data_IF_105710654737
#
_entry.id   IF_105710654737
#
_cell.length_a   1.000
_cell.length_b   1.000
_cell.length_c   1.000
_cell.angle_alpha   90.00
_cell.angle_beta   90.00
_cell.angle_gamma   90.00
#
_symmetry.space_group_name_H-M   'P 1'
#
loop_
_entity.id
_entity.type
_entity.pdbx_description
1 polymer ?
#
# COMPACT_ATOMS: atom_id res chain seq x y z
N UNK A 1 -17.37 30.07 7.64
CA UNK A 1 -15.61 29.75 7.99
C UNK A 1 -15.49 28.89 8.61
N UNK A 2 -15.86 27.32 8.99
CA UNK A 2 -15.28 26.29 9.32
C UNK A 2 -14.85 25.29 8.31
N UNK A 3 -15.99 25.33 6.89
CA UNK A 3 -15.06 24.70 5.90
C UNK A 3 -14.41 25.14 5.05
N UNK A 4 -14.48 26.96 5.17
CA UNK A 4 -12.96 27.47 4.79
C UNK A 4 -11.33 26.71 5.36
N UNK A 5 -11.80 26.75 6.40
CA UNK A 5 -10.41 26.53 7.04
C UNK A 5 -10.19 25.01 7.38
N UNK A 6 -11.07 24.23 6.98
CA UNK A 6 -10.84 22.59 6.32
C UNK A 6 -10.40 22.35 5.17
N UNK A 7 -11.05 22.91 4.36
CA UNK A 7 -9.92 22.57 3.00
C UNK A 7 -8.77 23.44 3.36
N UNK A 8 -8.40 24.27 3.71
CA UNK A 8 -6.97 24.77 3.92
C UNK A 8 -6.24 23.60 4.92
N UNK A 9 -6.94 23.17 5.57
CA UNK A 9 -6.01 22.04 6.32
C UNK A 9 -5.69 21.16 5.77
N UNK A 10 -6.58 20.41 4.54
CA UNK A 10 -6.90 19.12 3.61
C UNK A 10 -5.43 19.64 2.54
N UNK A 11 -5.31 20.72 2.62
CA UNK A 11 -4.36 21.52 1.13
C UNK A 11 -2.77 20.94 1.80
N UNK A 12 -2.85 21.62 3.08
CA UNK A 12 -1.91 21.66 3.75
C UNK A 12 -1.10 20.44 4.05
N UNK A 13 -2.36 19.51 4.95
CA UNK A 13 -1.70 17.94 4.94
C UNK A 13 -1.17 17.53 3.80
N UNK A 14 -1.86 17.79 2.41
CA UNK A 14 -1.63 16.87 1.20
C UNK A 14 -0.17 17.61 0.70
N UNK A 15 0.09 19.03 0.82
CA UNK A 15 1.58 19.42 0.70
C UNK A 15 2.46 18.90 1.26
N UNK A 16 2.24 18.55 2.85
CA UNK A 16 3.40 17.74 3.53
C UNK A 16 3.48 16.59 3.51
N UNK A 17 2.53 15.33 3.01
CA UNK A 17 2.23 14.17 2.34
C UNK A 17 3.08 14.20 1.08
N UNK A 18 2.76 14.74 -0.20
CA UNK A 18 3.85 15.24 -1.32
C UNK A 18 5.05 15.47 -0.67
N UNK A 19 5.45 16.11 -0.25
CA UNK A 19 6.68 16.27 0.27
C UNK A 19 7.64 15.08 1.24
N UNK A 20 6.96 14.73 2.26
CA UNK A 20 6.84 14.08 3.14
C UNK A 20 7.47 12.47 1.56
N UNK A 21 6.90 12.58 1.01
CA UNK A 21 6.55 10.93 -0.10
C UNK A 21 8.30 11.04 -0.76
N UNK A 22 8.73 12.84 -1.54
CA UNK A 22 9.77 12.79 -1.69
C UNK A 22 10.77 12.60 -1.00
N UNK A 23 10.63 13.15 0.14
CA UNK A 23 12.06 12.38 0.88
C UNK A 23 12.38 11.30 1.27
N UNK A 24 10.92 10.29 1.51
CA UNK A 24 11.30 8.83 1.44
C UNK A 24 12.07 8.48 0.74
N UNK A 25 11.05 8.53 -0.74
CA UNK A 25 11.78 7.57 -1.63
C UNK A 25 13.11 8.45 -2.17
N UNK A 26 13.58 9.70 -1.82
CA UNK A 26 14.80 9.80 -1.88
C UNK A 26 15.77 9.17 -0.82
N UNK A 27 15.58 9.20 0.50
CA UNK A 27 16.55 8.73 1.63
C UNK A 27 16.29 7.37 2.03
N UNK A 28 14.78 6.96 2.15
CA UNK A 28 14.27 5.85 2.97
C UNK A 28 14.08 6.27 4.23
N UNK A 29 13.25 5.62 4.89
CA UNK A 29 12.74 6.36 5.93
C UNK A 29 13.76 5.76 7.74
N UNK A 30 14.72 5.33 6.81
CA UNK A 30 15.80 5.40 8.14
C UNK A 30 16.61 6.80 8.09
N UNK A 31 16.87 7.09 7.30
CA UNK A 31 17.52 8.18 7.48
C UNK A 31 16.95 9.68 7.16
N UNK A 32 15.43 9.69 7.05
CA UNK A 32 14.85 10.96 7.23
C UNK A 32 14.71 11.36 8.38
N UNK A 33 14.56 12.68 8.66
CA UNK A 33 14.07 13.37 9.88
C UNK A 33 13.10 14.52 9.86
N UNK A 34 12.37 15.00 10.38
CA UNK A 34 11.26 16.40 10.01
C UNK A 34 11.77 17.01 9.61
N UNK A 35 12.76 17.61 9.89
CA UNK A 35 13.29 18.99 9.18
C UNK A 35 13.81 19.13 7.58
N UNK A 36 13.80 17.28 7.54
CA UNK A 36 14.11 17.26 5.43
C UNK A 36 12.87 17.38 4.86
N UNK A 37 11.71 16.72 5.81
CA UNK A 37 10.39 17.38 5.25
C UNK A 37 10.04 18.59 5.25
N UNK A 38 10.33 19.16 6.53
CA UNK A 38 9.84 20.57 6.80
C UNK A 38 10.45 21.22 5.69
N UNK A 39 11.59 21.29 4.97
CA UNK A 39 12.42 22.02 4.38
C UNK A 39 12.15 21.84 2.74
N UNK A 40 11.46 20.64 2.74
CA UNK A 40 10.60 20.60 1.26
C UNK A 40 9.06 20.71 1.09
N UNK A 41 8.69 21.17 2.00
CA UNK A 41 7.48 22.40 1.58
C UNK A 41 7.77 23.70 2.26
N UNK A 42 6.58 24.35 1.65
CA UNK A 42 6.19 25.79 1.53
C UNK A 42 6.18 26.34 3.44
N UNK A 43 5.40 24.92 4.05
CA UNK A 43 5.18 25.93 5.39
C UNK A 43 6.22 26.10 6.19
N UNK A 44 5.83 26.82 7.58
CA UNK A 44 6.76 26.74 8.92
C UNK A 44 6.92 25.64 9.15
N UNK A 45 8.35 25.73 10.03
CA UNK A 45 8.38 24.34 11.13
C UNK A 45 7.21 23.91 12.20
N UNK A 46 6.51 25.26 12.72
CA UNK A 46 5.64 25.10 13.46
C UNK A 46 3.98 24.96 12.59
N UNK A 47 4.10 24.77 11.44
CA UNK A 47 2.75 24.57 10.76
C UNK A 47 2.87 23.27 9.63
N UNK A 48 4.22 22.58 10.28
CA UNK A 48 4.28 20.70 9.42
C UNK A 48 3.66 20.63 11.22
N UNK A 49 4.42 20.66 12.41
CA UNK A 49 4.25 20.12 13.51
C UNK A 49 2.65 20.35 13.96
N UNK A 50 1.96 21.01 13.43
CA UNK A 50 0.50 21.37 14.30
C UNK A 50 -0.26 20.19 13.58
N UNK A 51 0.41 19.30 12.41
CA UNK A 51 -0.75 18.42 11.35
C UNK A 51 -0.05 17.38 11.54
N UNK A 52 1.68 17.09 11.90
CA UNK A 52 2.03 15.49 12.06
C UNK A 52 3.33 16.20 13.26
N UNK A 53 3.47 15.11 14.33
CA UNK A 53 4.55 14.92 15.61
C UNK A 53 5.57 14.42 15.30
N UNK A 54 5.36 13.60 14.19
CA UNK A 54 6.50 12.54 13.49
C UNK A 54 5.83 12.15 12.54
N UNK A 55 7.70 11.54 11.81
CA UNK A 55 7.37 10.89 10.44
C UNK A 55 6.75 9.27 10.39
N UNK A 56 6.41 9.47 11.14
CA UNK A 56 5.53 8.02 11.56
C UNK A 56 3.97 7.99 11.13
N UNK A 57 3.18 9.39 12.14
CA UNK A 57 2.14 9.49 11.56
C UNK A 57 1.56 10.29 9.89
N UNK A 58 2.91 10.63 9.61
CA UNK A 58 3.02 11.31 8.14
C UNK A 58 3.10 9.86 7.12
N UNK A 59 3.96 8.46 7.40
CA UNK A 59 4.14 7.71 6.81
C UNK A 59 2.82 6.28 7.04
N UNK A 60 2.36 6.74 8.15
CA UNK A 60 0.86 6.29 8.51
C UNK A 60 -0.32 6.78 6.65
N UNK A 61 -0.08 7.65 7.34
CA UNK A 61 -1.25 8.87 6.24
C UNK A 61 -0.96 8.42 4.79
N UNK A 62 0.38 8.21 4.46
CA UNK A 62 0.86 7.79 3.04
C UNK A 62 0.40 6.15 2.71
N UNK A 63 0.64 5.27 3.62
CA UNK A 63 0.34 4.10 3.38
C UNK A 63 -1.49 4.11 3.58
N UNK A 64 -2.45 4.92 3.94
CA UNK A 64 -4.01 5.16 3.56
C UNK A 64 -3.99 5.96 2.12
N UNK A 65 -3.18 6.33 1.88
CA UNK A 65 -3.13 7.57 -0.09
C UNK A 65 -2.73 6.05 -0.45
N UNK A 66 -1.86 5.04 -0.28
CA UNK A 66 -1.79 4.08 -0.96
C UNK A 66 -2.95 2.87 -0.71
N UNK A 67 -3.55 2.90 0.30
CA UNK A 67 -4.84 1.59 0.43
C UNK A 67 -5.85 2.44 -0.75
N UNK A 68 -6.26 3.60 -0.76
CA UNK A 68 -7.24 3.85 -1.47
C UNK A 68 -6.74 4.64 -2.58
N UNK A 69 -5.77 4.51 -2.86
CA UNK A 69 -5.10 3.85 -4.43
C UNK A 69 -5.47 2.48 -5.28
N UNK A 70 -5.10 1.93 -4.40
CA UNK A 70 -4.93 0.37 -4.31
C UNK A 70 -6.56 0.29 -4.83
N UNK A 71 -7.80 0.43 -3.74
CA UNK A 71 -8.98 -0.15 -3.66
C UNK A 71 -9.44 0.91 -5.10
N UNK A 72 -8.83 1.90 -5.39
CA UNK A 72 -9.06 2.87 -7.03
C UNK A 72 -9.05 1.80 -7.87
N UNK A 73 -7.46 1.40 -8.15
CA UNK A 73 -7.42 0.25 -9.41
C UNK A 73 -7.69 -0.97 -9.41
N UNK A 74 -8.49 -1.68 -8.23
CA UNK A 74 -9.38 -2.62 -8.29
C UNK A 74 -10.48 -2.70 -8.64
N UNK A 75 -11.36 -0.95 -8.50
CA UNK A 75 -12.45 -0.71 -8.74
C UNK A 75 -12.50 -0.57 -10.31
N UNK A 76 -11.47 -0.23 -11.19
CA UNK A 76 -11.06 0.24 -12.56
C UNK A 76 -11.01 -1.11 -12.99
N UNK A 77 -10.19 -1.72 -12.16
CA UNK A 77 -10.12 -3.65 -13.29
C UNK A 77 -11.06 -3.86 -13.10
N UNK A 78 -12.33 -4.07 -12.11
CA UNK A 78 -13.14 -4.91 -11.76
C UNK A 78 -14.92 -4.42 -12.77
N UNK A 79 -14.95 -3.05 -13.29
CA UNK A 79 -15.19 -2.15 -14.18
C UNK A 79 -15.57 -2.84 -15.69
N UNK A 80 -14.04 -3.28 -16.22
CA UNK A 80 -14.04 -3.92 -17.47
C UNK A 80 -13.93 -5.52 -17.39
N UNK A 81 -13.95 -5.79 -16.42
CA UNK A 81 -14.46 -7.19 -15.82
C UNK A 81 -15.49 -8.13 -16.36
N UNK A 82 -15.94 -8.74 -16.82
CA UNK A 82 -17.40 -8.80 -17.08
C UNK A 82 -18.35 -9.74 -16.43
N UNK A 83 -18.24 -9.25 -15.16
CA UNK A 83 -19.25 -10.26 -14.20
C UNK A 83 -18.33 -10.32 -12.54
N UNK A 84 -19.00 -11.06 -11.53
CA UNK A 84 -18.67 -11.17 -10.25
C UNK A 84 -16.97 -11.48 -10.34
N UNK A 85 -16.20 -11.14 -9.44
CA UNK A 85 -14.72 -11.41 -9.19
C UNK A 85 -14.56 -12.58 -9.09
N UNK A 86 -13.96 -13.67 -10.18
CA UNK A 86 -14.01 -14.98 -9.27
C UNK A 86 -12.03 -14.74 -9.09
N UNK A 87 -11.67 -16.06 -8.91
CA UNK A 87 -10.02 -16.37 -7.87
C UNK A 87 -9.12 -15.96 -9.56
N UNK A 88 -9.36 -15.69 -10.87
CA UNK A 88 -8.77 -15.46 -11.88
C UNK A 88 -8.41 -13.88 -11.84
N UNK A 89 -10.04 -13.30 -11.41
CA UNK A 89 -9.52 -11.59 -11.16
C UNK A 89 -8.62 -11.50 -10.29
N UNK A 90 -8.97 -12.36 -8.90
CA UNK A 90 -7.94 -11.84 -8.20
C UNK A 90 -6.89 -11.86 -8.04
N UNK A 91 -6.02 -13.41 -8.35
CA UNK A 91 -4.77 -13.19 -8.93
C UNK A 91 -4.54 -12.59 -9.85
N UNK A 92 -5.14 -12.42 -10.76
CA UNK A 92 -4.76 -10.58 -11.69
C UNK A 92 -4.41 -9.45 -10.93
N UNK A 93 -5.31 -9.26 -9.93
CA UNK A 93 -4.85 -7.94 -9.24
C UNK A 93 -3.97 -7.74 -8.05
N UNK A 94 -3.87 -9.34 -8.29
CA UNK A 94 -2.34 -9.65 -7.06
C UNK A 94 -1.46 -9.37 -7.19
N UNK A 95 -1.56 -10.18 -8.97
CA UNK A 95 -0.24 -9.70 -10.06
C UNK A 95 -0.19 -8.05 -10.12
N UNK A 96 -1.17 -7.90 -10.77
CA UNK A 96 -0.78 -5.78 -10.60
C UNK A 96 -0.51 -5.17 -9.20
N UNK A 97 -0.83 -5.48 -8.33
CA UNK A 97 -0.36 -5.47 -7.08
C UNK A 97 1.25 -5.74 -6.99
N UNK A 98 1.70 -6.78 -7.01
CA UNK A 98 3.35 -7.08 -7.11
C UNK A 98 3.78 -6.73 -8.06
N UNK A 99 3.66 -6.03 -9.18
CA UNK A 99 4.24 -5.18 -10.37
C UNK A 99 4.29 -3.68 -10.05
N UNK A 100 3.34 -3.32 -9.29
CA UNK A 100 2.88 -1.96 -9.61
C UNK A 100 4.50 -1.24 -9.04
N UNK A 101 4.37 0.07 -10.02
CA UNK A 101 5.59 1.22 -10.73
C UNK A 101 5.40 2.28 -9.71
N UNK A 102 3.69 2.53 -8.86
CA UNK A 102 4.00 3.71 -8.49
C UNK A 102 4.81 4.16 -7.55
N UNK A 103 5.06 5.74 -6.94
CA UNK A 103 5.85 6.33 -5.84
C UNK A 103 4.95 5.33 -4.44
N UNK A 104 3.49 5.36 -4.61
CA UNK A 104 3.06 4.83 -3.35
C UNK A 104 3.48 3.33 -3.09
N UNK A 105 3.88 2.88 -4.03
CA UNK A 105 4.14 1.14 -4.25
C UNK A 105 5.74 1.34 -3.60
N UNK A 106 6.64 2.19 -3.74
CA UNK A 106 7.72 2.29 -3.40
C UNK A 106 7.67 2.78 -2.00
N UNK A 107 7.14 3.75 -1.65
CA UNK A 107 7.11 3.95 -0.19
C UNK A 107 6.24 2.59 1.35
N UNK A 108 5.53 2.05 0.30
CA UNK A 108 5.21 1.17 0.63
C UNK A 108 6.30 -0.47 1.17
N UNK A 109 7.24 0.09 -0.01
CA UNK A 109 8.54 -1.22 0.17
C UNK A 109 9.51 -0.57 1.29
N UNK A 110 9.45 0.70 0.88
CA UNK A 110 10.26 1.35 2.04
C UNK A 110 9.67 1.15 3.63
N UNK A 111 8.66 1.33 3.61
CA UNK A 111 7.69 0.86 5.07
C UNK A 111 8.37 -0.38 5.44
N UNK A 112 7.65 -1.08 4.92
CA UNK A 112 8.35 -3.17 4.95
C UNK A 112 9.84 -2.96 5.31
N UNK A 113 10.47 -2.41 4.94
CA UNK A 113 12.00 -2.36 5.04
C UNK A 113 12.50 -2.09 6.82
N UNK A 114 12.07 -1.04 6.77
CA UNK A 114 11.72 -0.27 8.49
C UNK A 114 10.94 -0.52 9.30
N UNK A 115 10.41 -1.70 9.16
CA UNK A 115 9.82 -2.28 10.53
C UNK A 115 11.14 -3.42 11.19
N UNK A 116 12.19 -3.37 10.20
CA UNK A 116 13.24 -4.09 11.20
C UNK A 116 14.01 -3.29 12.15
N UNK A 117 14.14 -2.28 11.83
CA UNK A 117 14.72 -1.05 12.95
C UNK A 117 13.38 -0.11 13.71
N UNK A 118 12.50 -0.25 13.44
CA UNK A 118 11.84 0.16 13.91
C UNK A 118 10.44 -0.19 14.39
N UNK A 119 10.48 -0.20 16.08
CA UNK A 119 9.01 -0.73 16.54
C UNK A 119 7.58 -0.58 16.45
N UNK A 120 7.54 0.76 16.46
CA UNK A 120 6.31 1.88 16.05
C UNK A 120 5.64 1.80 15.15
N UNK A 121 6.53 1.20 13.83
CA UNK A 121 5.96 1.07 12.39
C UNK A 121 6.02 -0.80 12.60
N UNK A 122 6.66 -1.60 13.13
CA UNK A 122 6.10 -3.34 13.20
C UNK A 122 4.87 -3.03 13.95
N UNK A 123 4.48 -2.11 14.87
CA UNK A 123 3.22 -2.44 15.75
C UNK A 123 2.28 -1.58 14.83
N UNK A 124 2.11 -0.96 14.18
CA UNK A 124 1.93 -0.59 12.87
C UNK A 124 1.12 -1.36 11.89
N UNK A 125 1.73 -2.34 11.81
CA UNK A 125 1.75 -3.42 10.88
C UNK A 125 0.07 -4.12 10.49
N UNK A 126 -0.18 -4.53 11.75
CA UNK A 126 -1.57 -5.30 11.60
C UNK A 126 -2.81 -3.86 12.13
N UNK A 127 -2.49 -3.09 12.33
CA UNK A 127 -3.48 -1.71 12.19
C UNK A 127 -3.61 -1.29 10.58
N UNK A 128 -2.06 -1.44 9.80
CA UNK A 128 -2.84 -1.09 8.34
C UNK A 128 -3.42 -2.42 7.36
N UNK A 129 -2.92 -3.31 8.17
CA UNK A 129 -3.66 -4.83 7.36
C UNK A 129 -5.14 -4.79 7.90
N UNK A 130 -5.87 -4.46 8.78
CA UNK A 130 -6.95 -4.35 9.38
C UNK A 130 -7.67 -3.36 8.55
N UNK A 131 -7.20 -2.05 8.46
CA UNK A 131 -7.68 -0.85 8.03
C UNK A 131 -7.92 -1.39 6.41
N UNK A 132 -6.95 -1.81 5.71
CA UNK A 132 -7.10 -2.39 4.41
C UNK A 132 -7.99 -3.25 3.92
N UNK A 133 -8.11 -4.09 5.01
CA UNK A 133 -9.52 -5.30 4.37
C UNK A 133 -10.43 -4.33 4.73
N UNK A 134 -10.71 -3.76 6.03
CA UNK A 134 -11.98 -2.68 6.20
C UNK A 134 -12.35 -2.09 5.15
N UNK A 135 -11.06 -1.27 3.84
CA UNK A 135 -11.57 -0.30 2.85
C UNK A 135 -11.56 -1.09 1.36
N UNK A 136 -11.34 -2.50 1.45
CA UNK A 136 -11.65 -3.40 0.49
C UNK A 136 -13.18 -3.90 0.63
N UNK A 137 -13.62 -4.44 2.18
CA UNK A 137 -15.02 -4.80 2.00
C UNK A 137 -16.18 -3.53 2.32
N UNK A 138 -15.86 -2.25 2.34
CA UNK A 138 -16.60 -0.89 2.05
C UNK A 138 -16.44 -0.53 0.45
N UNK A 139 -15.43 -0.37 0.09
CA UNK A 139 -15.31 -0.15 -1.10
C UNK A 139 -15.01 -0.77 -2.72
N UNK A 140 -14.64 -1.89 -2.77
CA UNK A 140 -14.47 -2.69 -3.67
C UNK A 140 -15.91 -3.14 -4.32
N UNK A 141 -16.19 -2.82 -5.46
CA UNK A 141 -17.42 -3.26 -5.80
C UNK A 141 -17.56 -4.83 -5.97
N UNK A 142 -18.55 -5.40 -5.51
CA UNK A 142 -18.58 -7.04 -5.39
C UNK A 142 -18.44 -7.82 -4.51
N UNK A 143 -17.11 -7.24 -3.68
CA UNK A 143 -16.35 -7.66 -2.84
C UNK A 143 -16.98 -8.44 -1.76
N UNK A 144 -17.33 -9.55 -2.14
CA UNK A 144 -17.85 -10.73 -1.34
C UNK A 144 -17.12 -11.07 0.11
N UNK A 145 -17.08 -12.12 1.38
CA UNK A 145 -16.51 -11.81 2.28
C UNK A 145 -15.34 -12.66 1.94
N UNK A 146 -15.30 -13.79 0.86
CA UNK A 146 -15.12 -14.68 0.32
C UNK A 146 -13.38 -13.75 0.05
N UNK A 147 -14.12 -12.94 -1.17
CA UNK A 147 -12.92 -12.00 -1.58
C UNK A 147 -11.74 -11.20 -1.00
N UNK A 148 -12.13 -10.99 -0.12
CA UNK A 148 -11.41 -10.33 1.69
C UNK A 148 -10.99 -11.24 2.46
N UNK A 149 -11.56 -13.04 2.47
CA UNK A 149 -10.27 -13.76 3.25
C UNK A 149 -9.44 -14.30 2.92
N UNK A 150 -9.01 -14.13 1.32
CA UNK A 150 -7.91 -14.91 0.89
C UNK A 150 -6.79 -13.53 1.34
N UNK A 151 -7.16 -12.28 1.18
CA UNK A 151 -6.11 -11.30 1.91
C UNK A 151 -5.75 -11.49 3.29
N UNK A 152 -6.59 -12.00 4.09
CA UNK A 152 -5.94 -12.42 5.50
C UNK A 152 -5.47 -13.58 6.08
N UNK A 153 -4.96 -14.21 4.80
CA UNK A 153 -3.90 -15.79 4.69
C UNK A 153 -2.61 -14.77 5.52
N UNK A 154 -2.07 -15.35 6.15
CA UNK A 154 -0.69 -14.63 6.42
C UNK A 154 0.39 -14.74 5.63
N UNK A 155 0.60 -16.55 5.01
CA UNK A 155 1.42 -16.76 3.84
C UNK A 155 0.62 -15.93 2.14
N UNK A 156 -0.37 -15.93 2.53
CA UNK A 156 -0.07 -14.80 0.70
C UNK A 156 0.26 -13.99 1.03
N UNK A 157 -0.31 -13.02 2.07
CA UNK A 157 0.39 -11.51 2.30
C UNK A 157 2.36 -11.35 2.10
N UNK A 158 2.47 -12.56 3.25
CA UNK A 158 3.80 -12.26 3.25
C UNK A 158 4.77 -12.92 2.34
N UNK A 159 3.89 -13.75 1.14
CA UNK A 159 4.47 -14.07 -0.03
C UNK A 159 4.82 -12.63 -0.93
N UNK A 160 3.09 -11.75 -1.07
CA UNK A 160 3.11 -10.89 -1.79
C UNK A 160 4.24 -10.03 -1.10
N UNK A 161 4.15 -9.68 -0.04
CA UNK A 161 5.07 -8.66 0.26
C UNK A 161 6.97 -8.80 0.23
N UNK A 162 7.03 -10.20 0.27
CA UNK A 162 8.77 -10.80 0.09
C UNK A 162 8.81 -10.62 -1.64
N UNK A 163 7.59 -10.42 -2.56
CA UNK A 163 7.88 -10.54 -4.01
C UNK A 163 7.84 -8.74 -4.08
N UNK A 164 7.74 -7.93 -3.67
CA UNK A 164 6.98 -6.44 -3.52
C UNK A 164 8.94 -6.12 -3.22
N UNK A 165 9.23 -6.22 -2.26
CA UNK A 165 10.70 -6.09 -2.11
C UNK A 165 11.67 -6.51 -2.57
N UNK A 166 11.61 -7.73 -3.07
CA UNK A 166 12.68 -8.20 -4.23
C UNK A 166 12.44 -7.41 -5.56
N UNK A 167 11.36 -6.81 -6.09
CA UNK A 167 10.86 -6.08 -7.37
C UNK A 167 11.91 -5.10 -6.66
N UNK A 168 11.80 -3.91 -5.54
CA UNK A 168 13.10 -2.68 -5.37
C UNK A 168 13.55 -3.09 -5.36
N UNK A 169 14.28 -4.22 -4.67
CA UNK A 169 15.59 -4.68 -4.40
C UNK A 169 16.48 -4.71 -5.14
N UNK A 170 16.30 -5.86 -5.76
CA UNK A 170 16.90 -6.76 -6.75
C UNK A 170 17.03 -5.69 -8.73
N UNK A 171 17.91 -5.62 -8.95
CA UNK A 171 17.62 -5.08 -10.27
C UNK A 171 17.58 -6.45 -11.49
N UNK A 172 16.03 -5.81 -12.11
CA UNK A 172 15.92 -6.37 -13.59
C UNK A 172 14.84 -7.76 -12.63
N UNK A 173 14.27 -7.71 -11.61
CA UNK A 173 13.37 -8.50 -10.63
C UNK A 173 12.03 -8.48 -11.23
N UNK A 174 12.14 -7.12 -11.18
CA UNK A 174 10.76 -6.44 -11.39
C UNK A 174 9.91 -6.86 -13.00
N UNK A 175 11.42 -6.35 -14.35
CA UNK A 175 11.44 -7.13 -15.54
C UNK A 175 11.04 -8.61 -15.72
N UNK A 176 11.40 -9.32 -14.58
CA UNK A 176 11.64 -10.56 -14.94
C UNK A 176 10.32 -11.20 -14.47
N UNK A 177 9.91 -10.45 -13.65
CA UNK A 177 8.19 -10.94 -13.48
C UNK A 177 7.39 -10.59 -14.26
N UNK A 178 7.67 -9.56 -14.89
CA UNK A 178 6.78 -8.89 -15.69
C UNK A 178 6.51 -9.81 -17.46
N UNK A 179 7.95 -9.70 -17.81
CA UNK A 179 7.98 -10.41 -18.81
C UNK A 179 7.34 -12.10 -18.49
N UNK A 180 7.38 -12.45 -17.47
CA UNK A 180 6.55 -13.82 -17.25
C UNK A 180 5.14 -13.68 -16.17
N UNK A 181 4.10 -12.57 -16.54
CA UNK A 181 3.18 -12.21 -15.69
C UNK A 181 2.58 -13.34 -15.58
N UNK A 182 1.88 -14.00 -16.63
CA UNK A 182 1.13 -15.34 -17.17
C UNK A 182 1.22 -16.04 -16.02
N UNK A 183 3.10 -16.91 -16.14
CA UNK A 183 3.36 -17.72 -14.84
C UNK A 183 3.16 -17.55 -13.70
N UNK A 184 3.28 -16.25 -13.16
CA UNK A 184 2.96 -15.35 -12.06
C UNK A 184 1.41 -15.13 -11.64
N UNK A 185 0.70 -15.00 -12.43
CA UNK A 185 -0.77 -15.42 -12.46
C UNK A 185 -1.66 -16.66 -11.85
N UNK A 186 -0.33 -17.58 -13.03
CA UNK A 186 -0.90 -18.93 -12.83
C UNK A 186 -0.50 -19.25 -11.30
N UNK A 187 0.70 -18.89 -10.64
CA UNK A 187 1.39 -18.94 -9.25
C UNK A 187 0.50 -18.58 -8.28
N UNK A 188 -0.60 -17.73 -8.06
CA UNK A 188 -1.17 -16.87 -7.52
C UNK A 188 -2.27 -17.62 -7.22
N UNK A 189 -2.86 -17.76 -8.79
CA UNK A 189 -4.22 -18.95 -8.50
C UNK A 189 -3.99 -20.09 -7.57
N UNK A 190 -2.60 -20.75 -8.09
CA UNK A 190 -2.80 -22.16 -7.90
C UNK A 190 -2.55 -21.96 -6.24
N UNK A 191 -2.04 -20.86 -5.42
CA UNK A 191 -2.02 -20.54 -4.11
C UNK A 191 -3.17 -19.95 -3.50
N UNK A 192 -4.21 -19.20 -4.13
CA UNK A 192 -5.91 -18.99 -3.62
C UNK A 192 -6.43 -20.25 -3.71
N UNK A 193 -6.47 -20.72 -4.80
CA UNK A 193 -6.76 -22.33 -4.52
C UNK A 193 -6.75 -23.52 -3.59
N UNK A 194 -5.48 -23.09 -2.67
CA UNK A 194 -4.91 -24.08 -2.01
C UNK A 194 -5.49 -22.92 -0.29
N UNK A 195 -5.54 -21.86 -0.60
CA UNK A 195 -5.92 -21.59 1.01
C UNK A 195 -8.00 -21.83 1.15
N UNK A 196 -8.80 -22.04 -0.20
CA UNK A 196 -9.97 -22.44 -0.17
C UNK A 196 -10.25 -23.61 0.45
N UNK A 197 -9.07 -24.39 -0.11
CA UNK A 197 -9.24 -25.57 -0.08
C UNK A 197 -8.37 -26.17 1.66
N UNK A 198 -8.03 -25.42 2.44
CA UNK A 198 -6.93 -25.41 3.39
C UNK A 198 -7.74 -25.12 5.03
N UNK A 199 -9.15 -24.13 4.63
CA UNK A 199 -9.67 -23.51 5.36
C UNK A 199 -10.27 -24.91 6.46
N UNK A 200 -10.20 -25.99 6.49
CA UNK A 200 -10.33 -26.68 7.64
C UNK A 200 -9.21 -27.07 8.60
N UNK A 201 -8.22 -26.45 9.12
CA UNK A 201 -7.39 -26.74 10.05
C UNK A 201 -7.57 -25.85 11.17
#
# INVERSE_FOLDING_TARGET
MAEKKQKVGDIRKREILDAAKKVFLKKGFADTVMEDIITETSLSRGGVYYHYKNKVEILHDLMREGMAYRVKKMNEFLENYGGEPDQAAMAQMMVDKVLDESELMSVYVIYLQAQKSNEELRDLFPVLVKESLKMMGEDVKGANGECCSHLSDDFLLFFMNTMMLGCEILDGARECFRSHREVLVEMIRLLLDHCEKGGSR
#
